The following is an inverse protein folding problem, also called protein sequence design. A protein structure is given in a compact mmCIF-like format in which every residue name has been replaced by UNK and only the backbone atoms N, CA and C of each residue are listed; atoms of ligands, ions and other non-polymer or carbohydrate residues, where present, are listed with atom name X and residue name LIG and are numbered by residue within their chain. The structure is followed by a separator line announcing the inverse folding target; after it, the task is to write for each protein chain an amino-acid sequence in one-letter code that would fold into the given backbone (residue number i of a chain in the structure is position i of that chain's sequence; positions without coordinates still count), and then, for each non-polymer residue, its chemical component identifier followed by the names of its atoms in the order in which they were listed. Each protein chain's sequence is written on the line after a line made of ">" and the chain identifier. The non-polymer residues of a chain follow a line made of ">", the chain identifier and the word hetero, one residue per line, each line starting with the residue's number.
data_IF_948304975461
#
_entry.id   IF_948304975461
#
_cell.length_a   1.000
_cell.length_b   1.000
_cell.length_c   1.000
_cell.angle_alpha   90.00
_cell.angle_beta   90.00
_cell.angle_gamma   90.00
#
_symmetry.space_group_name_H-M   'P 1'
#
loop_
_entity.id
_entity.type
_entity.pdbx_description
1 polymer ?
#
# COMPACT_ATOMS: atom_id res chain seq x y z
N UNK A 1 -9.20 19.20 15.30
CA UNK A 1 -10.62 19.29 14.93
C UNK A 1 -10.89 18.23 13.64
N UNK A 2 -10.23 18.38 12.38
CA UNK A 2 -10.39 17.40 11.61
C UNK A 2 -9.97 16.40 11.54
N UNK A 3 -8.61 15.78 11.59
CA UNK A 3 -8.29 14.08 11.78
C UNK A 3 -9.33 13.88 13.00
N UNK A 4 -9.90 14.34 14.20
CA UNK A 4 -10.75 13.58 15.14
C UNK A 4 -12.10 13.50 14.15
N UNK A 5 -12.62 13.82 13.33
CA UNK A 5 -14.15 14.04 12.39
C UNK A 5 -13.70 12.46 11.66
N UNK A 6 -12.55 12.42 11.10
CA UNK A 6 -11.86 11.55 10.29
C UNK A 6 -11.97 10.07 10.96
N UNK A 7 -11.51 10.01 11.55
CA UNK A 7 -11.61 9.15 12.97
C UNK A 7 -13.12 8.30 13.86
N UNK A 8 -14.01 9.78 13.94
CA UNK A 8 -14.85 9.06 14.73
C UNK A 8 -16.43 8.98 14.22
N UNK A 9 -16.00 9.66 12.97
CA UNK A 9 -17.33 10.20 12.15
C UNK A 9 -17.79 8.40 11.34
N UNK A 10 -19.16 7.91 11.78
CA UNK A 10 -19.90 6.85 11.16
C UNK A 10 -20.06 6.95 9.75
N UNK A 11 -20.56 8.38 9.07
CA UNK A 11 -21.00 8.43 7.46
C UNK A 11 -19.76 8.60 7.02
N UNK A 12 -18.89 9.26 7.25
CA UNK A 12 -17.71 9.54 6.87
C UNK A 12 -16.70 8.03 7.03
N UNK A 13 -16.80 7.26 7.45
CA UNK A 13 -16.51 5.58 7.66
C UNK A 13 -17.21 4.96 6.28
N UNK A 14 -18.55 5.01 6.21
CA UNK A 14 -19.31 4.59 4.60
C UNK A 14 -18.45 5.10 3.37
N UNK A 15 -17.83 6.50 3.65
CA UNK A 15 -17.62 7.38 2.52
C UNK A 15 -16.66 6.95 2.41
N UNK A 16 -15.35 6.38 3.54
CA UNK A 16 -13.78 6.07 3.06
C UNK A 16 -14.16 4.81 2.45
N UNK A 17 -14.64 4.11 3.21
CA UNK A 17 -15.26 2.58 3.10
C UNK A 17 -15.13 2.49 1.36
N UNK A 18 -16.20 3.13 0.53
CA UNK A 18 -16.30 3.34 -1.15
C UNK A 18 -14.89 3.73 -1.56
N UNK A 19 -14.24 4.77 -1.04
CA UNK A 19 -13.04 5.12 -1.47
C UNK A 19 -11.84 4.26 -1.40
N UNK A 20 -11.89 3.31 -0.12
CA UNK A 20 -11.11 2.58 -0.13
C UNK A 20 -11.47 1.02 -1.24
N UNK A 21 -13.01 1.07 -1.78
CA UNK A 21 -12.67 -0.32 -2.39
C UNK A 21 -12.97 0.58 -3.76
N UNK A 22 -12.77 1.60 -4.30
CA UNK A 22 -12.48 2.19 -5.16
C UNK A 22 -10.90 2.34 -5.45
N UNK A 23 -10.12 2.49 -4.60
CA UNK A 23 -8.62 2.43 -4.80
C UNK A 23 -8.59 0.66 -5.18
N UNK A 24 -8.74 0.23 -4.22
CA UNK A 24 -8.48 -1.38 -4.35
C UNK A 24 -8.85 -1.63 -5.33
N UNK A 25 -9.67 -1.38 -6.22
CA UNK A 25 -10.43 -2.07 -7.86
C UNK A 25 -9.05 -1.32 -8.69
N UNK A 26 -8.73 -0.29 -8.55
CA UNK A 26 -7.61 0.41 -9.55
C UNK A 26 -6.57 -0.77 -9.72
N UNK A 27 -6.19 -0.91 -8.13
CA UNK A 27 -4.53 -1.57 -7.58
C UNK A 27 -5.15 -2.95 -8.12
N UNK A 28 -6.23 -3.72 -7.82
CA UNK A 28 -6.28 -4.68 -8.16
C UNK A 28 -6.39 -4.63 -9.84
N UNK A 29 -6.84 -4.22 -10.17
CA UNK A 29 -7.13 -4.25 -11.76
C UNK A 29 -5.61 -4.36 -12.54
N UNK A 30 -4.72 -3.14 -11.94
CA UNK A 30 -3.85 -2.85 -12.48
C UNK A 30 -2.32 -4.18 -12.06
N UNK A 31 -2.68 -4.80 -10.97
CA UNK A 31 -1.72 -5.73 -10.96
C UNK A 31 -2.47 -7.05 -11.37
N UNK A 32 -3.35 -7.51 -12.14
CA UNK A 32 -3.87 -8.40 -12.54
C UNK A 32 -3.74 -8.20 -13.89
N UNK A 33 -3.81 -7.04 -14.65
CA UNK A 33 -3.82 -7.28 -16.04
C UNK A 33 -2.24 -7.09 -16.48
N UNK A 34 -1.10 -6.86 -15.48
CA UNK A 34 0.12 -7.26 -15.16
C UNK A 34 0.61 -8.67 -14.87
N UNK A 35 0.00 -9.27 -14.06
CA UNK A 35 0.20 -10.71 -14.06
C UNK A 35 -0.10 -11.69 -15.29
N UNK A 36 -1.22 -10.94 -15.68
CA UNK A 36 -2.32 -12.01 -16.73
C UNK A 36 -1.86 -11.54 -18.07
N UNK A 37 -1.39 -10.81 -18.57
CA UNK A 37 -0.45 -9.97 -19.51
C UNK A 37 0.75 -10.48 -19.99
N UNK A 38 1.84 -11.17 -18.68
CA UNK A 38 2.83 -12.29 -19.03
C UNK A 38 3.90 -11.50 -19.30
N UNK A 39 3.89 -9.97 -18.88
CA UNK A 39 5.14 -9.20 -20.40
C UNK A 39 5.70 -8.26 -18.90
N UNK A 40 4.77 -7.82 -18.25
CA UNK A 40 5.22 -6.79 -17.20
C UNK A 40 6.82 -6.62 -17.02
N UNK A 41 7.75 -5.66 -17.44
CA UNK A 41 8.94 -5.99 -16.90
C UNK A 41 9.12 -4.22 -16.46
N UNK A 42 10.09 -4.32 -15.31
CA UNK A 42 9.94 -3.20 -14.46
C UNK A 42 11.63 -2.49 -15.40
N UNK A 43 12.29 -2.86 -15.57
CA UNK A 43 13.27 -2.69 -16.08
C UNK A 43 13.09 -1.24 -17.35
N UNK A 44 12.47 -1.71 -17.98
CA UNK A 44 12.32 -0.27 -19.19
C UNK A 44 11.17 0.83 -18.26
N UNK A 45 10.92 0.74 -17.69
CA UNK A 45 9.89 2.06 -16.85
C UNK A 45 11.36 2.45 -16.21
N UNK A 46 12.30 1.81 -15.64
CA UNK A 46 13.39 2.30 -14.45
C UNK A 46 14.04 2.90 -15.05
N UNK A 47 14.59 2.39 -16.44
CA UNK A 47 15.43 2.81 -17.65
C UNK A 47 14.86 4.38 -17.69
N UNK A 48 13.73 4.33 -18.37
CA UNK A 48 13.14 5.28 -19.03
C UNK A 48 13.44 6.88 -17.66
N UNK A 49 13.05 6.53 -16.83
CA UNK A 49 12.77 7.20 -15.12
C UNK A 49 14.09 7.83 -14.86
N UNK A 50 15.42 6.88 -15.07
CA UNK A 50 16.91 7.37 -15.42
C UNK A 50 16.96 8.60 -16.21
N UNK A 51 16.36 8.12 -17.86
CA UNK A 51 17.34 8.56 -18.90
C UNK A 51 16.03 10.44 -18.31
N UNK A 52 14.69 10.22 -17.91
CA UNK A 52 13.78 11.31 -17.63
C UNK A 52 14.56 12.80 -16.21
N UNK A 53 16.01 11.53 -15.72
CA UNK A 53 17.00 12.50 -14.84
C UNK A 53 17.63 13.92 -15.17
N UNK A 54 17.83 13.54 -16.89
CA UNK A 54 18.95 14.27 -17.68
C UNK A 54 17.84 15.32 -18.53
N UNK A 55 19.11 16.21 -19.61
CA UNK A 55 18.27 17.14 -19.97
C UNK A 55 18.09 18.20 -19.98
N UNK A 56 17.28 19.37 -20.32
CA UNK A 56 16.90 20.61 -19.80
C UNK A 56 16.03 21.04 -18.97
N UNK A 57 15.25 19.98 -18.95
CA UNK A 57 14.02 20.16 -17.71
C UNK A 57 13.78 18.84 -17.50
N UNK A 58 14.57 18.44 -16.00
CA UNK A 58 14.85 16.77 -15.48
C UNK A 58 13.53 16.46 -14.80
N UNK A 59 12.80 15.57 -15.35
CA UNK A 59 11.39 15.38 -14.47
C UNK A 59 11.51 14.17 -13.54
N UNK A 60 12.86 14.36 -13.63
CA UNK A 60 12.91 12.77 -12.00
C UNK A 60 14.52 13.63 -11.84
N UNK A 61 14.43 13.50 -9.94
CA UNK A 61 15.22 14.29 -9.06
C UNK A 61 16.59 12.63 -9.39
N UNK A 62 17.85 14.13 -9.39
CA UNK A 62 18.80 12.91 -9.33
C UNK A 62 19.05 12.18 -8.40
N UNK A 63 18.85 12.60 -7.49
CA UNK A 63 18.93 11.70 -6.00
C UNK A 63 18.16 9.95 -6.22
N UNK A 64 16.89 10.68 -6.74
CA UNK A 64 16.29 9.26 -7.13
C UNK A 64 16.61 8.61 -8.07
N UNK A 65 16.95 8.62 -9.24
CA UNK A 65 17.89 8.46 -10.64
C UNK A 65 19.14 7.43 -9.60
N UNK A 66 20.08 8.04 -8.95
CA UNK A 66 21.05 7.32 -8.22
C UNK A 66 20.76 5.98 -7.72
N UNK A 67 19.47 5.84 -7.20
CA UNK A 67 18.75 4.75 -6.52
C UNK A 67 18.73 4.00 -7.20
N UNK A 68 17.69 4.46 -8.50
CA UNK A 68 17.50 3.63 -9.57
C UNK A 68 18.44 2.90 -10.13
N UNK A 69 19.70 3.60 -10.58
CA UNK A 69 21.04 3.54 -11.00
C UNK A 69 21.95 1.92 -10.16
N UNK A 70 21.42 2.64 -9.52
CA UNK A 70 22.61 1.50 -7.66
C UNK A 70 21.96 -0.09 -7.42
N UNK A 71 20.57 0.86 -7.10
CA UNK A 71 19.83 -0.06 -6.74
C UNK A 71 18.23 -1.23 -7.51
N UNK A 72 17.37 -0.39 -8.46
CA UNK A 72 16.29 -0.88 -8.58
C UNK A 72 16.63 -1.19 -10.19
N UNK A 73 17.45 -0.92 -11.34
CA UNK A 73 17.51 -1.55 -12.36
C UNK A 73 18.96 -3.09 -12.05
N UNK A 74 19.69 -3.01 -11.00
CA UNK A 74 20.43 -3.83 -11.23
C UNK A 74 19.18 -5.13 -10.33
N UNK A 75 18.50 -5.20 -9.63
CA UNK A 75 17.29 -5.75 -8.60
C UNK A 75 15.99 -5.78 -9.61
N UNK A 76 16.03 -5.37 -11.18
CA UNK A 76 14.92 -5.20 -11.91
C UNK A 76 13.67 -6.10 -11.50
N UNK A 77 14.45 -7.75 -11.84
CA UNK A 77 13.76 -9.01 -11.39
C UNK A 77 12.56 -8.77 -10.15
N UNK A 78 13.50 -8.29 -8.97
CA UNK A 78 12.68 -8.26 -7.81
C UNK A 78 11.61 -7.08 -7.64
N UNK A 79 12.09 -5.71 -8.42
CA UNK A 79 10.78 -4.89 -8.32
C UNK A 79 9.56 -5.15 -9.29
N UNK A 80 9.99 -6.33 -10.70
CA UNK A 80 8.98 -6.32 -11.17
C UNK A 80 8.06 -7.37 -10.17
N UNK A 81 8.70 -8.48 -9.92
CA UNK A 81 8.25 -9.08 -8.79
C UNK A 81 7.11 -8.28 -8.02
N UNK A 82 7.33 -7.66 -7.08
CA UNK A 82 7.30 -6.79 -6.28
C UNK A 82 5.65 -5.84 -6.51
N UNK A 83 5.77 -5.30 -7.46
CA UNK A 83 4.91 -4.51 -8.17
C UNK A 83 3.86 -5.27 -8.43
N UNK A 84 3.84 -6.18 -9.39
CA UNK A 84 2.93 -7.05 -9.69
C UNK A 84 2.57 -7.71 -8.54
N UNK A 85 2.57 -7.98 -7.67
CA UNK A 85 2.26 -8.79 -6.89
C UNK A 85 1.82 -8.11 -5.85
N UNK A 86 2.24 -6.66 -5.43
CA UNK A 86 2.22 -5.80 -4.49
C UNK A 86 1.10 -5.10 -5.34
N UNK A 87 0.68 -5.06 -6.18
CA UNK A 87 -0.30 -3.78 -6.58
C UNK A 87 -1.90 -4.87 -6.50
N UNK A 88 -1.44 -6.27 -6.70
CA UNK A 88 -3.29 -7.16 -6.62
C UNK A 88 -3.45 -7.17 -5.04
N UNK A 89 -2.48 -7.35 -4.20
CA UNK A 89 -2.62 -7.61 -2.73
C UNK A 89 -3.11 -5.94 -2.00
N UNK A 90 -2.39 -5.23 -2.83
CA UNK A 90 -2.85 -4.08 -1.83
C UNK A 90 -4.37 -3.73 -2.58
N UNK A 91 -5.03 -4.08 -4.00
CA UNK A 91 -6.12 -4.41 -3.90
C UNK A 91 -7.18 -5.05 -3.33
N UNK A 92 -6.78 -6.30 -3.27
CA UNK A 92 -7.57 -7.33 -2.70
C UNK A 92 -7.58 -6.68 -1.24
N UNK A 93 -6.40 -6.77 -0.41
CA UNK A 93 -6.98 -6.00 0.86
C UNK A 93 -7.58 -4.93 1.23
N UNK A 94 -7.22 -3.76 0.07
CA UNK A 94 -8.16 -2.75 0.27
C UNK A 94 -9.91 -3.15 0.10
N UNK A 95 -10.27 -3.75 -0.90
CA UNK A 95 -11.19 -3.98 -1.17
C UNK A 95 -12.10 -4.63 0.00
N UNK A 96 -11.44 -5.63 0.64
CA UNK A 96 -11.73 -6.97 1.77
C UNK A 96 -11.72 -5.89 2.57
N UNK A 97 -10.88 -4.83 3.11
CA UNK A 97 -10.62 -4.07 4.51
C UNK A 97 -10.10 -5.04 5.26
N UNK A 98 -8.93 -5.88 4.67
CA UNK A 98 -8.23 -6.77 5.80
C UNK A 98 -6.71 -6.52 6.10
N UNK A 99 -6.33 -5.65 6.51
CA UNK A 99 -5.03 -4.63 6.96
C UNK A 99 -4.66 -3.40 6.31
N UNK A 100 -6.31 -2.83 6.24
CA UNK A 100 -6.48 -1.61 5.20
C UNK A 100 -5.35 -0.47 6.13
N UNK A 101 -4.77 -0.30 6.69
CA UNK A 101 -4.14 0.74 6.74
C UNK A 101 -2.50 0.47 6.46
N UNK A 102 -2.53 -0.70 6.41
CA UNK A 102 -0.95 -1.64 6.04
C UNK A 102 -0.94 -1.68 4.70
N UNK A 103 -1.80 -2.04 4.00
CA UNK A 103 -2.39 -1.86 2.63
C UNK A 103 -2.58 -0.67 2.24
N UNK A 104 -2.99 0.43 3.07
CA UNK A 104 -3.00 1.85 2.56
C UNK A 104 -1.59 2.27 2.59
N UNK A 105 -0.89 1.99 3.13
CA UNK A 105 0.89 2.64 3.27
C UNK A 105 1.62 2.00 2.49
N UNK A 106 1.26 0.75 1.86
CA UNK A 106 1.84 -0.22 0.86
C UNK A 106 1.52 0.84 -0.69
N UNK A 107 0.22 0.89 -0.52
CA UNK A 107 0.00 1.93 -1.70
C UNK A 107 0.45 2.82 -1.97
N UNK A 108 0.36 3.41 -1.47
CA UNK A 108 0.76 5.08 -0.91
C UNK A 108 2.44 5.41 -1.52
N UNK A 109 3.31 4.32 -0.52
CA UNK A 109 4.74 3.57 -1.11
C UNK A 109 5.12 3.73 -2.52
N UNK A 110 4.02 2.73 -3.01
CA UNK A 110 4.62 1.98 -4.62
C UNK A 110 3.74 3.47 -5.41
N UNK A 111 2.92 4.38 -5.55
CA UNK A 111 2.66 5.61 -5.92
C UNK A 111 3.66 6.49 -5.69
N UNK A 112 4.22 6.57 -4.36
CA UNK A 112 5.52 7.54 -4.74
C UNK A 112 6.48 7.42 -5.39
N UNK A 113 6.70 5.95 -5.58
CA UNK A 113 8.08 5.17 -6.06
C UNK A 113 7.60 5.26 -8.18
N UNK A 114 6.34 5.73 -8.20
CA UNK A 114 5.70 5.87 -9.56
C UNK A 114 6.14 7.40 -9.93
N UNK A 115 5.59 8.03 -9.03
CA UNK A 115 5.68 9.82 -9.28
C UNK A 115 6.95 10.07 -8.70
N UNK A 116 8.14 9.47 -7.93
CA UNK A 116 9.19 10.07 -8.30
C UNK A 116 9.96 9.64 -9.46
N UNK A 117 9.68 8.05 -10.09
CA UNK A 117 10.00 8.03 -11.34
C UNK A 117 9.17 8.58 -12.52
N UNK A 118 8.48 9.52 -12.49
CA UNK A 118 8.02 10.89 -13.93
C UNK A 118 6.31 10.42 -14.17
N UNK A 119 6.18 9.78 -13.72
CA UNK A 119 4.43 9.19 -13.91
C UNK A 119 3.54 10.14 -13.04
N UNK A 120 3.23 11.29 -12.73
CA UNK A 120 2.27 12.01 -12.30
C UNK A 120 0.78 12.17 -12.62
N UNK A 121 -0.05 11.62 -13.62
CA UNK A 121 -1.37 12.22 -13.69
C UNK A 121 -2.00 11.27 -12.92
N UNK A 122 -2.66 9.91 -12.82
CA UNK A 122 -2.99 9.21 -12.15
C UNK A 122 -2.94 8.94 -10.52
N UNK A 123 -1.62 8.63 -10.40
CA UNK A 123 -0.45 8.72 -9.09
C UNK A 123 -1.00 9.46 -8.24
N UNK A 124 -1.36 10.85 -8.74
CA UNK A 124 -1.43 11.99 -7.46
C UNK A 124 -2.79 12.06 -6.78
N UNK A 125 -3.76 11.74 -7.45
CA UNK A 125 -5.13 11.38 -6.64
C UNK A 125 -5.54 10.68 -6.32
N UNK A 126 -4.87 9.01 -6.46
CA UNK A 126 -4.61 8.01 -5.61
C UNK A 126 -3.57 8.29 -4.19
N UNK A 127 -2.45 8.88 -4.56
CA UNK A 127 -2.27 9.13 -2.75
C UNK A 127 -3.59 9.84 -1.91
N UNK A 128 -3.34 10.94 -2.64
CA UNK A 128 -4.67 11.72 -1.71
C UNK A 128 -5.45 11.38 -1.20
N UNK A 129 -6.04 10.72 -1.86
CA UNK A 129 -7.37 9.35 -1.54
C UNK A 129 -6.77 8.58 -0.49
N UNK A 130 -5.90 7.91 -0.36
CA UNK A 130 -5.29 7.02 0.35
C UNK A 130 -4.45 7.38 1.35
N UNK A 131 -3.96 8.62 0.92
CA UNK A 131 -3.72 9.48 2.47
C UNK A 131 -5.26 9.53 3.41
N UNK A 132 -6.19 9.82 2.78
CA UNK A 132 -7.32 10.11 3.54
C UNK A 132 -7.58 8.82 5.07
N UNK A 133 -7.32 7.74 3.67
CA UNK A 133 -7.59 6.67 4.50
C UNK A 133 -6.55 5.92 5.85
N UNK A 134 -5.51 6.66 5.30
CA UNK A 134 -4.54 5.79 6.08
C UNK A 134 -4.67 6.72 7.71
N UNK A 135 -5.14 8.62 7.14
CA UNK A 135 -5.38 9.59 8.40
C UNK A 135 -6.38 8.98 9.61
N UNK A 136 -7.53 8.43 8.76
CA UNK A 136 -8.61 7.65 9.29
C UNK A 136 -9.10 6.65 10.07
N UNK A 137 -7.44 6.03 9.91
CA UNK A 137 -6.93 4.61 11.00
C UNK A 137 -8.11 3.70 10.84
N UNK A 138 -8.24 3.36 12.02
CA UNK A 138 -8.82 2.53 12.24
C UNK A 138 -10.40 2.26 12.00
N UNK A 139 -10.62 4.09 11.77
CA UNK A 139 -12.39 4.40 10.94
C UNK A 139 -12.55 3.57 9.97
N UNK A 140 -11.30 3.98 8.83
CA UNK A 140 -11.47 3.07 7.37
C UNK A 140 -11.75 1.88 7.27
N UNK A 141 -10.98 1.00 8.37
CA UNK A 141 -11.55 -0.35 8.43
C UNK A 141 -13.09 -0.79 9.00
N UNK A 142 -13.58 0.16 9.57
CA UNK A 142 -14.49 0.02 10.34
C UNK A 142 -15.43 -0.38 9.67
N UNK A 143 -16.03 -0.55 7.97
CA UNK A 143 -16.69 -1.51 7.19
C UNK A 143 -16.02 -2.47 6.88
N UNK A 144 -14.73 -2.84 6.83
CA UNK A 144 -13.63 -3.89 6.49
C UNK A 144 -13.76 -4.86 7.32
N UNK A 145 -13.20 -6.62 6.37
CA UNK A 145 -13.07 -7.43 7.55
C UNK A 145 -12.43 -7.27 8.56
N UNK A 146 -11.39 -6.19 8.87
CA UNK A 146 -10.29 -5.72 9.93
C UNK A 146 -11.26 -5.71 11.17
N UNK A 147 -12.13 -5.37 11.40
CA UNK A 147 -13.46 -5.55 12.40
C UNK A 147 -13.56 -6.90 12.67
N UNK A 148 -13.33 -7.76 11.86
CA UNK A 148 -13.62 -9.76 12.49
C UNK A 148 -12.09 -10.10 12.83
N UNK A 149 -11.10 -9.44 12.01
CA UNK A 149 -9.87 -9.75 12.03
C UNK A 149 -9.08 -9.28 13.26
N UNK A 150 -8.80 -8.32 13.75
CA UNK A 150 -8.11 -7.42 14.55
C UNK A 150 -8.18 -8.16 16.02
N UNK A 151 -10.02 -8.03 16.46
CA UNK A 151 -10.22 -8.90 17.73
C UNK A 151 -9.25 -10.82 17.50
N UNK A 152 -9.84 -11.37 16.44
CA UNK A 152 -9.42 -12.27 16.35
C UNK A 152 -8.12 -12.41 16.81
N UNK A 153 -7.02 -11.88 15.79
CA UNK A 153 -5.15 -11.99 15.92
C UNK A 153 -5.01 -11.52 17.81
N UNK A 154 -5.92 -10.38 18.61
CA UNK A 154 -5.84 -9.72 19.78
C UNK A 154 -6.12 -11.52 20.55
N UNK A 155 -7.19 -11.91 20.81
CA UNK A 155 -7.94 -12.92 21.03
C UNK A 155 -6.34 -14.14 21.29
N UNK A 156 -6.22 -14.42 20.14
CA UNK A 156 -5.31 -15.48 19.92
C UNK A 156 -3.56 -15.12 20.57
N UNK A 157 -2.98 -14.14 20.72
CA UNK A 157 -2.01 -13.27 21.26
C UNK A 157 -2.14 -13.37 22.88
N UNK A 158 -3.22 -12.72 23.16
CA UNK A 158 -3.33 -12.33 24.23
C UNK A 158 -3.39 -13.81 25.01
N UNK A 159 -4.32 -14.77 25.11
CA UNK A 159 -4.46 -16.19 24.89
C UNK A 159 -2.95 -16.82 25.59
N UNK A 160 -2.20 -17.17 24.11
CA UNK A 160 -0.63 -17.76 24.37
C UNK A 160 -0.15 -16.63 24.87
N UNK A 161 -0.11 -15.45 25.14
CA UNK A 161 0.72 -14.85 26.52
C UNK A 161 0.42 -15.33 27.92
N UNK A 162 -0.79 -15.96 27.95
CA UNK A 162 -1.21 -16.19 29.15
C UNK A 162 -0.96 -17.58 29.44
N UNK A 163 -0.88 -18.39 28.51
CA UNK A 163 -0.70 -19.84 28.73
C UNK A 163 0.95 -19.81 29.39
N UNK A 164 1.87 -19.28 28.30
CA UNK A 164 2.82 -19.15 28.83
C UNK A 164 3.48 -18.53 29.97
N UNK A 165 2.97 -17.72 30.54
CA UNK A 165 3.30 -17.28 32.35
C UNK A 165 2.82 -18.03 33.00
N UNK A 166 1.49 -18.94 32.96
CA UNK A 166 0.98 -19.92 33.75
C UNK A 166 1.74 -21.31 33.61
N UNK A 167 2.41 -21.88 33.11
CA UNK A 167 3.80 -22.60 32.65
C UNK A 167 5.08 -22.23 33.21
N UNK A 168 5.02 -20.86 33.20
CA UNK A 168 6.24 -20.37 33.61
C UNK A 168 6.64 -20.28 35.56
N UNK A 169 5.02 -19.80 35.64
CA UNK A 169 5.02 -19.76 37.14
C UNK A 169 4.74 -21.20 37.77
N UNK A 170 4.05 -22.46 36.96
CA UNK A 170 4.31 -23.42 37.43
C UNK A 170 5.78 -24.29 37.56
N UNK A 171 6.25 -23.55 37.02
CA UNK A 171 8.07 -24.15 37.15
C UNK A 171 8.81 -24.04 37.68
N UNK A 172 8.37 -23.26 38.66
CA UNK A 172 8.78 -22.68 39.97
C UNK A 172 8.40 -22.69 41.50
#
# INVERSE_FOLDING_TARGET
>A
MFVNFLRNNKVVAGILAFIRVYIGYQWMTAGWGKITGGEFDASGFLQGAVANAGGEHPTVQGWWAAFLEAVAIPGADIFTFLVMWGELLVGIALILGVFTNFAALMGIMMNFAFLFSGTISTNGQMILLTLFLLVAGYNAGRFGLDRYVIPFIKEKVTSKNEESFIKQAEAH
#
